data_IF_828767836310
#
_entry.id   IF_828767836310
#
_cell.length_a   1.000
_cell.length_b   1.000
_cell.length_c   1.000
_cell.angle_alpha   90.00
_cell.angle_beta   90.00
_cell.angle_gamma   90.00
#
_symmetry.space_group_name_H-M   'P 1'
#
loop_
_entity.id
_entity.type
_entity.pdbx_description
1 polymer ?
#
# COMPACT_ATOMS: atom_id res chain seq x y z
N UNK A 1 -6.02 5.30 27.01
CA UNK A 1 -5.64 6.57 27.87
C UNK A 1 -6.30 7.31 28.57
N UNK A 2 -6.39 8.39 28.87
CA UNK A 2 -7.63 9.05 29.43
C UNK A 2 -8.03 10.28 28.97
N UNK A 3 -7.56 10.66 27.93
CA UNK A 3 -7.70 11.97 26.89
C UNK A 3 -8.89 12.27 26.92
N UNK A 4 -10.16 11.90 26.43
CA UNK A 4 -11.44 11.60 25.66
C UNK A 4 -11.95 11.51 27.30
N UNK A 5 -11.88 11.57 28.44
CA UNK A 5 -12.29 11.49 29.72
C UNK A 5 -11.81 13.31 30.44
N UNK A 6 -10.90 13.74 29.55
CA UNK A 6 -10.26 14.87 30.03
C UNK A 6 -10.90 16.06 29.79
N UNK A 7 -10.76 17.49 30.37
CA UNK A 7 -11.49 18.45 29.82
C UNK A 7 -10.82 19.22 29.00
N UNK A 8 -9.71 17.91 28.12
CA UNK A 8 -9.03 18.56 26.63
C UNK A 8 -9.87 17.90 25.72
N UNK A 9 -10.79 17.12 26.02
CA UNK A 9 -11.62 16.74 25.31
C UNK A 9 -12.49 17.33 23.91
N UNK A 10 -12.69 16.96 22.68
CA UNK A 10 -13.85 18.02 21.69
C UNK A 10 -15.37 18.29 22.57
N UNK A 11 -15.68 17.13 22.65
CA UNK A 11 -17.02 17.25 23.84
C UNK A 11 -16.97 15.71 24.91
N UNK A 12 -17.19 16.24 25.45
CA UNK A 12 -17.77 15.07 26.78
C UNK A 12 -18.12 13.51 26.74
N UNK A 13 -19.04 13.59 25.57
CA UNK A 13 -19.82 12.42 24.82
C UNK A 13 -19.25 12.51 23.44
N UNK A 14 -18.61 10.89 23.76
CA UNK A 14 -18.50 10.23 22.01
C UNK A 14 -19.37 9.73 21.11
N UNK A 15 -19.58 10.41 19.87
CA UNK A 15 -20.86 9.82 19.34
C UNK A 15 -20.92 8.33 19.13
N UNK A 16 -19.72 7.36 19.35
CA UNK A 16 -19.31 6.13 19.04
C UNK A 16 -18.17 5.63 19.94
N UNK A 17 -18.26 4.02 20.21
CA UNK A 17 -17.42 3.71 21.22
C UNK A 17 -15.75 3.75 20.66
N UNK A 18 -15.11 4.49 21.97
CA UNK A 18 -13.53 4.67 21.59
C UNK A 18 -12.92 3.33 21.11
N UNK A 19 -12.62 4.25 19.59
CA UNK A 19 -11.75 2.67 18.54
C UNK A 19 -10.92 2.83 19.53
N UNK A 20 -10.05 1.47 19.21
CA UNK A 20 -8.94 1.02 19.67
C UNK A 20 -8.22 0.70 17.98
N UNK A 21 -7.35 1.67 17.77
CA UNK A 21 -6.39 1.62 16.68
C UNK A 21 -4.71 1.05 16.47
N UNK A 22 -4.93 -0.05 17.46
CA UNK A 22 -3.34 -0.86 17.56
C UNK A 22 -2.61 0.72 18.36
N UNK A 23 -1.27 -0.04 18.65
CA UNK A 23 0.23 0.71 18.52
C UNK A 23 -0.06 2.03 19.54
N UNK A 24 -1.06 1.11 20.84
CA UNK A 24 -1.28 2.46 21.87
C UNK A 24 -2.04 3.67 21.41
N UNK A 25 -2.63 4.02 20.13
CA UNK A 25 -3.75 4.90 19.82
C UNK A 25 -4.85 4.49 19.73
N UNK A 26 -5.91 5.24 20.27
CA UNK A 26 -7.42 5.63 20.40
C UNK A 26 -8.38 6.46 19.52
N UNK A 27 -9.13 6.74 18.92
CA UNK A 27 -9.97 7.42 18.25
C UNK A 27 -11.53 7.69 18.75
N UNK A 28 -11.47 9.00 18.68
CA UNK A 28 -13.17 9.32 19.10
C UNK A 28 -13.67 9.83 17.83
N UNK A 29 -15.05 9.28 17.74
CA UNK A 29 -15.68 10.25 16.39
C UNK A 29 -16.93 11.19 17.39
N UNK A 30 -16.96 12.47 16.81
CA UNK A 30 -18.01 13.27 17.04
C UNK A 30 -19.01 13.62 15.75
N UNK A 31 -20.07 13.21 15.78
CA UNK A 31 -20.82 14.27 14.78
C UNK A 31 -21.27 15.21 14.85
N UNK A 32 -22.48 15.58 13.82
CA UNK A 32 -23.17 17.07 13.55
C UNK A 32 -22.13 17.94 14.54
N UNK A 33 -21.02 18.30 13.85
CA UNK A 33 -20.24 19.13 13.98
C UNK A 33 -19.91 20.36 13.16
N UNK A 34 -19.29 21.24 12.92
CA UNK A 34 -18.75 22.47 12.30
C UNK A 34 -17.52 22.83 12.35
N UNK A 35 -16.82 22.89 11.39
CA UNK A 35 -15.54 23.85 11.13
C UNK A 35 -15.04 24.80 12.43
N UNK A 36 -16.07 25.49 12.57
CA UNK A 36 -15.83 26.38 13.43
C UNK A 36 -16.01 26.25 15.22
N UNK A 37 -16.80 25.23 15.53
CA UNK A 37 -16.80 24.41 16.31
C UNK A 37 -15.08 23.79 16.83
N UNK A 38 -14.56 22.81 15.54
CA UNK A 38 -13.28 22.34 15.51
C UNK A 38 -12.44 23.19 16.09
N UNK A 39 -12.34 24.55 15.24
CA UNK A 39 -11.53 25.60 15.01
C UNK A 39 -11.76 26.38 16.61
N UNK A 40 -12.58 26.15 17.34
CA UNK A 40 -12.07 26.54 18.65
C UNK A 40 -11.24 25.94 19.55
N UNK A 41 -11.77 24.64 19.43
CA UNK A 41 -11.06 23.22 20.36
C UNK A 41 -9.28 22.88 20.19
N UNK A 42 -9.30 23.30 18.71
CA UNK A 42 -8.12 23.52 18.14
C UNK A 42 -7.34 24.61 19.07
N UNK A 43 -7.85 25.77 18.94
CA UNK A 43 -7.36 27.10 20.09
C UNK A 43 -7.14 26.59 20.85
N UNK A 44 -8.06 25.64 21.71
CA UNK A 44 -8.07 25.04 23.35
C UNK A 44 -6.99 24.56 23.41
N UNK A 45 -6.40 23.78 22.54
CA UNK A 45 -5.53 22.89 22.77
C UNK A 45 -4.22 23.53 23.06
N UNK A 46 -4.27 24.24 21.96
CA UNK A 46 -2.80 25.79 21.48
C UNK A 46 -2.77 26.21 23.49
N UNK A 47 -3.74 27.27 23.10
CA UNK A 47 -3.81 27.50 24.79
C UNK A 47 -3.37 26.58 25.98
N UNK A 48 -3.41 25.38 25.86
CA UNK A 48 -3.29 24.62 27.11
C UNK A 48 -1.78 23.71 26.64
N UNK A 49 -0.94 24.17 25.56
CA UNK A 49 0.54 24.21 25.39
C UNK A 49 0.70 22.81 24.47
N UNK A 50 -0.16 22.84 23.72
CA UNK A 50 -0.18 21.78 22.75
C UNK A 50 0.45 22.63 21.49
N UNK A 51 1.31 21.69 21.14
CA UNK A 51 2.10 22.89 19.67
C UNK A 51 1.19 22.13 18.76
N UNK A 52 0.77 22.87 17.32
CA UNK A 52 0.27 22.38 16.19
C UNK A 52 1.64 22.06 15.14
N UNK A 53 1.80 20.87 15.25
CA UNK A 53 3.36 20.38 14.11
C UNK A 53 2.75 20.20 12.84
N UNK A 54 1.77 20.12 12.44
CA UNK A 54 1.05 19.65 11.09
C UNK A 54 -0.66 20.58 10.99
N UNK A 55 -0.95 20.85 9.86
CA UNK A 55 -2.27 21.57 8.99
C UNK A 55 -2.15 20.92 7.69
N UNK A 56 -3.14 20.22 7.35
CA UNK A 56 -3.43 19.82 5.69
C UNK A 56 -5.18 20.35 5.52
N UNK A 57 -5.20 20.83 4.21
CA UNK A 57 -6.41 21.11 3.58
C UNK A 57 -6.52 20.35 2.31
N UNK A 58 -7.56 19.04 2.02
CA UNK A 58 -7.90 18.50 0.78
C UNK A 58 -9.75 18.53 0.55
N UNK A 59 -9.45 19.10 -0.88
CA UNK A 59 -10.83 19.11 -1.32
C UNK A 59 -11.74 19.63 -0.03
N UNK A 60 -11.93 20.19 0.64
CA UNK A 60 -12.09 21.07 2.09
C UNK A 60 -12.63 20.50 3.49
N UNK A 61 -11.74 18.85 3.16
CA UNK A 61 -11.25 18.26 4.58
C UNK A 61 -10.47 19.01 4.97
N UNK A 62 -10.20 19.05 6.48
CA UNK A 62 -9.35 19.55 7.28
C UNK A 62 -8.61 18.82 8.33
N UNK A 63 -7.24 18.61 8.19
CA UNK A 63 -7.15 17.93 9.01
C UNK A 63 -5.97 18.64 9.82
N UNK A 64 -5.27 18.22 11.18
CA UNK A 64 -4.50 18.55 11.74
C UNK A 64 -3.83 17.74 12.76
N UNK A 65 -2.22 18.15 13.61
CA UNK A 65 -1.64 17.18 14.33
C UNK A 65 -1.15 18.44 15.49
N UNK A 66 -1.40 17.73 16.96
CA UNK A 66 -0.68 18.31 17.66
C UNK A 66 0.10 17.73 18.47
N UNK A 67 0.98 17.75 18.84
CA UNK A 67 2.08 17.29 19.78
C UNK A 67 2.43 18.26 21.17
N UNK A 68 2.16 17.35 22.59
CA UNK A 68 2.68 17.72 23.66
C UNK A 68 3.94 16.51 24.38
N UNK A 69 4.84 16.70 25.37
CA UNK A 69 5.16 15.64 25.58
C UNK A 69 5.37 14.52 25.18
N UNK A 70 5.48 14.17 24.36
CA UNK A 70 5.10 12.88 23.29
C UNK A 70 3.81 12.64 22.88
N UNK A 71 2.63 13.25 23.94
CA UNK A 71 1.63 12.70 22.97
C UNK A 71 0.85 13.52 21.81
N UNK A 72 0.64 12.53 20.96
CA UNK A 72 -0.08 13.23 19.92
C UNK A 72 -1.14 13.28 19.80
N UNK A 73 -2.22 14.11 19.21
CA UNK A 73 -3.43 14.39 19.05
C UNK A 73 -3.19 14.71 17.31
N UNK A 74 -3.62 13.47 16.70
CA UNK A 74 -4.36 14.10 15.03
C UNK A 74 -6.21 14.26 15.18
N UNK A 75 -6.54 14.98 14.21
CA UNK A 75 -8.01 15.22 14.18
C UNK A 75 -7.99 15.57 12.58
N UNK A 76 -9.05 14.82 12.35
CA UNK A 76 -9.78 15.13 10.92
C UNK A 76 -11.06 15.59 10.41
N UNK A 77 -11.72 16.70 10.53
CA UNK A 77 -12.93 16.79 10.12
C UNK A 77 -13.57 16.95 8.52
N UNK A 78 -13.91 16.32 8.60
CA UNK A 78 -14.94 15.48 6.94
C UNK A 78 -16.29 16.93 6.68
N UNK A 79 -16.56 17.57 5.76
CA UNK A 79 -17.64 17.79 5.38
C UNK A 79 -19.12 17.46 5.36
N UNK A 80 -18.27 16.11 4.47
CA UNK A 80 -19.36 15.25 3.74
C UNK A 80 -20.46 14.83 4.71
N UNK A 81 -19.92 14.72 5.85
CA UNK A 81 -20.55 13.49 6.71
C UNK A 81 -20.72 14.16 7.94
N UNK A 82 -20.08 15.86 8.07
CA UNK A 82 -20.21 16.61 9.00
C UNK A 82 -19.79 15.98 10.71
N UNK A 83 -18.31 15.33 10.12
CA UNK A 83 -17.90 14.62 11.42
C UNK A 83 -16.33 14.83 11.22
N UNK A 84 -15.69 14.90 13.00
CA UNK A 84 -14.82 15.39 13.57
C UNK A 84 -14.47 13.57 13.93
N UNK A 85 -13.09 13.20 13.47
CA UNK A 85 -12.55 12.20 14.23
C UNK A 85 -11.32 12.64 15.12
N UNK A 86 -11.36 11.96 15.65
CA UNK A 86 -9.67 12.46 16.88
C UNK A 86 -9.03 11.13 17.28
N UNK A 87 -7.91 10.89 16.71
CA UNK A 87 -6.90 10.17 17.55
C UNK A 87 -5.74 10.52 17.96
N UNK A 88 -6.00 9.85 19.33
CA UNK A 88 -4.81 10.47 20.13
C UNK A 88 -3.73 9.15 20.81
N UNK A 89 -2.26 9.35 20.58
CA UNK A 89 -1.44 8.24 20.37
C UNK A 89 -0.33 8.67 20.62
N UNK A 90 0.89 7.70 21.10
CA UNK A 90 2.31 8.11 21.52
C UNK A 90 3.15 7.39 20.52
N UNK A 91 2.82 7.48 19.30
CA UNK A 91 3.60 6.76 18.01
C UNK A 91 4.55 8.19 17.56
N UNK A 92 5.57 7.47 16.91
CA UNK A 92 6.78 8.57 16.37
C UNK A 92 6.05 9.11 15.32
N UNK A 93 6.38 10.31 15.05
CA UNK A 93 5.41 11.14 13.88
C UNK A 93 6.87 10.71 12.80
N UNK A 94 6.59 10.36 11.19
CA UNK A 94 7.48 10.59 10.32
C UNK A 94 7.53 12.02 9.92
N UNK A 95 9.12 12.52 9.35
CA UNK A 95 8.97 13.58 8.59
C UNK A 95 8.21 14.15 8.04
N UNK A 96 8.04 15.61 7.60
CA UNK A 96 7.76 16.43 6.81
C UNK A 96 8.05 17.64 6.23
N UNK A 97 9.38 17.46 5.78
CA UNK A 97 9.94 18.90 5.35
C UNK A 97 9.60 18.57 4.52
N UNK A 98 10.79 19.72 3.68
CA UNK A 98 10.95 19.40 1.70
C UNK A 98 11.67 18.57 1.15
N UNK A 99 10.37 18.06 0.38
CA UNK A 99 11.28 17.12 -0.19
C UNK A 99 12.24 16.71 -0.96
N UNK A 100 13.23 16.70 -0.52
CA UNK A 100 14.96 16.67 -1.28
C UNK A 100 15.66 15.61 -1.35
N UNK A 101 16.37 14.99 -2.03
CA UNK A 101 17.60 14.09 -2.09
C UNK A 101 18.55 14.49 -2.66
N UNK A 102 19.93 13.96 -2.35
CA UNK A 102 20.81 14.39 -3.10
C UNK A 102 21.59 13.31 -3.61
N UNK A 103 21.32 13.23 -5.09
CA UNK A 103 21.99 11.90 -5.72
C UNK A 103 22.09 12.17 -6.86
N UNK A 104 22.57 11.00 -7.78
CA UNK A 104 22.89 10.98 -9.44
C UNK A 104 22.19 9.74 -9.79
N UNK A 105 21.76 8.95 -9.45
CA UNK A 105 20.74 8.19 -9.79
C UNK A 105 19.20 9.01 -10.04
N UNK A 106 17.93 8.26 -11.31
CA UNK A 106 17.21 8.82 -11.35
C UNK A 106 16.06 8.06 -10.48
N UNK A 107 15.13 9.08 -10.24
CA UNK A 107 13.59 8.21 -8.96
C UNK A 107 13.05 7.59 -10.47
N UNK A 108 12.73 6.41 -9.69
CA UNK A 108 11.97 5.23 -10.64
C UNK A 108 10.93 4.28 -9.71
N UNK A 109 9.91 4.57 -10.23
CA UNK A 109 8.64 3.27 -9.68
C UNK A 109 8.75 2.22 -10.37
N UNK A 110 9.14 1.00 -9.63
CA UNK A 110 9.17 -0.11 -9.64
C UNK A 110 7.86 -0.88 -9.65
N UNK A 111 7.02 -1.31 -10.20
CA UNK A 111 5.80 -2.46 -10.15
C UNK A 111 6.68 -3.98 -10.30
N UNK A 112 7.37 -4.47 -9.04
CA UNK A 112 7.92 -5.79 -9.30
C UNK A 112 7.34 -6.69 -9.47
N UNK A 113 7.65 -7.60 -10.39
CA UNK A 113 7.45 -8.84 -10.90
C UNK A 113 7.53 -10.18 -9.47
N UNK A 114 6.36 -10.07 -8.76
CA UNK A 114 6.47 -11.22 -7.97
C UNK A 114 6.66 -12.53 -8.41
N UNK A 115 6.64 -13.63 -7.87
CA UNK A 115 7.22 -15.29 -8.23
C UNK A 115 5.72 -15.61 -8.38
N UNK A 116 5.08 -16.05 -9.38
CA UNK A 116 3.99 -16.68 -9.83
C UNK A 116 4.01 -18.01 -9.87
N UNK A 117 5.07 -19.02 -9.61
CA UNK A 117 5.04 -19.92 -10.05
C UNK A 117 4.10 -20.93 -9.82
N UNK A 118 3.49 -20.37 -8.54
CA UNK A 118 2.74 -21.32 -7.69
C UNK A 118 1.48 -20.84 -7.00
N UNK A 119 1.39 -19.09 -7.37
CA UNK A 119 0.28 -18.04 -6.61
C UNK A 119 -0.06 -17.23 -7.84
N UNK A 120 -1.00 -16.53 -7.60
CA UNK A 120 -1.61 -16.22 -9.04
C UNK A 120 -2.07 -14.66 -8.32
N UNK A 121 -2.16 -14.15 -7.05
CA UNK A 121 -1.36 -12.78 -6.08
C UNK A 121 -0.12 -12.42 -5.93
N UNK A 122 0.15 -11.21 -5.54
CA UNK A 122 1.14 -10.87 -4.87
C UNK A 122 1.05 -9.62 -5.04
N UNK A 123 1.83 -8.31 -4.15
CA UNK A 123 2.34 -7.19 -4.56
C UNK A 123 3.67 -6.93 -3.96
N UNK A 124 4.66 -6.43 -4.60
CA UNK A 124 5.58 -5.34 -4.36
C UNK A 124 5.76 -4.33 -5.04
N UNK A 125 6.00 -3.31 -4.56
CA UNK A 125 6.26 -1.87 -5.34
C UNK A 125 7.67 -1.39 -4.86
N UNK A 126 8.71 -0.94 -5.28
CA UNK A 126 9.93 -0.22 -4.93
C UNK A 126 9.69 0.67 -5.67
N UNK A 127 10.36 1.91 -4.73
CA UNK A 127 10.20 3.41 -5.44
C UNK A 127 11.95 3.57 -5.04
N UNK A 128 13.17 3.51 -5.93
CA UNK A 128 14.35 3.83 -5.48
C UNK A 128 14.29 5.87 -5.65
N UNK A 129 15.29 6.31 -4.70
CA UNK A 129 15.52 7.80 -4.45
C UNK A 129 16.97 7.83 -5.34
N UNK A 130 17.12 9.08 -5.38
CA UNK A 130 18.74 9.79 -6.36
C UNK A 130 19.67 9.12 -5.46
N UNK A 131 19.71 8.95 -4.07
CA UNK A 131 20.42 8.06 -3.58
C UNK A 131 20.98 6.54 -3.36
N UNK A 132 20.00 5.89 -4.24
CA UNK A 132 20.09 4.40 -4.45
C UNK A 132 19.11 4.40 -3.22
N UNK A 133 19.06 4.83 -2.02
CA UNK A 133 17.57 3.85 -1.26
C UNK A 133 16.30 3.63 -1.67
N UNK A 134 15.54 2.69 -1.37
CA UNK A 134 14.05 2.17 -1.81
C UNK A 134 13.23 2.45 -0.58
N UNK A 135 12.42 3.34 -0.71
CA UNK A 135 10.59 3.03 -0.59
C UNK A 135 9.96 1.84 -1.18
N UNK A 136 9.75 1.27 -0.19
CA UNK A 136 9.45 -0.60 -1.19
C UNK A 136 8.02 -0.43 0.06
N UNK A 137 7.41 -0.86 -0.66
CA UNK A 137 5.41 -1.28 -0.67
C UNK A 137 5.05 -2.51 -0.52
N UNK A 138 4.49 -2.97 0.56
CA UNK A 138 4.73 -4.48 0.51
C UNK A 138 5.18 -5.40 -0.06
N UNK A 139 5.57 -6.44 -0.04
CA UNK A 139 6.63 -7.91 -0.35
C UNK A 139 6.09 -9.00 -0.77
N UNK A 140 4.74 -9.64 -0.53
CA UNK A 140 4.28 -10.58 -1.69
C UNK A 140 4.31 -11.59 -0.95
N UNK A 141 3.07 -13.17 -1.29
CA UNK A 141 2.62 -14.03 -0.41
C UNK A 141 3.41 -15.51 -0.49
N UNK A 142 2.85 -16.12 0.69
CA UNK A 142 4.12 -16.91 1.04
C UNK A 142 4.64 -17.88 -0.02
N UNK A 143 4.08 -18.37 -0.57
CA UNK A 143 3.93 -19.46 -1.94
C UNK A 143 4.81 -18.42 -2.51
N UNK A 144 5.13 -17.55 -2.76
CA UNK A 144 6.10 -16.72 -3.54
C UNK A 144 7.58 -17.40 -3.27
N UNK A 145 8.08 -18.53 -3.17
CA UNK A 145 9.29 -18.62 -2.32
C UNK A 145 10.73 -17.89 -2.38
N UNK A 146 10.81 -17.46 -3.34
CA UNK A 146 12.38 -16.72 -3.53
C UNK A 146 11.96 -15.17 -3.42
N UNK A 147 10.61 -14.47 -2.89
CA UNK A 147 10.89 -13.19 -3.49
C UNK A 147 11.75 -12.23 -2.03
N UNK A 148 11.43 -12.85 -1.35
CA UNK A 148 12.58 -12.17 -0.40
C UNK A 148 13.79 -12.32 -0.44
N UNK A 149 14.31 -13.00 -1.75
CA UNK A 149 15.98 -12.92 -2.27
C UNK A 149 15.69 -12.39 -3.67
N UNK A 150 14.93 -12.25 -4.50
CA UNK A 150 14.44 -11.96 -5.29
C UNK A 150 14.27 -10.38 -5.02
N UNK A 151 13.75 -9.37 -4.18
CA UNK A 151 13.80 -8.19 -3.60
C UNK A 151 15.09 -7.45 -3.17
N UNK A 152 15.64 -8.55 -2.34
CA UNK A 152 16.94 -8.26 -2.14
C UNK A 152 17.46 -8.09 -3.30
N UNK A 153 18.08 -9.41 -4.23
CA UNK A 153 18.99 -8.89 -5.39
C UNK A 153 18.21 -7.34 -6.30
N UNK A 154 17.17 -7.05 -6.03
CA UNK A 154 17.04 -6.29 -7.09
C UNK A 154 17.25 -4.87 -6.66
N UNK A 155 17.29 -4.90 -5.12
CA UNK A 155 17.97 -3.46 -4.55
C UNK A 155 18.84 -3.60 -4.90
N UNK A 156 20.34 -4.64 -4.33
CA UNK A 156 21.57 -4.85 -4.29
C UNK A 156 21.88 -4.41 -5.86
N UNK A 157 21.66 -4.79 -6.80
CA UNK A 157 22.09 -4.98 -8.49
C UNK A 157 22.08 -3.31 -8.64
N UNK A 158 21.02 -2.48 -8.00
CA UNK A 158 20.91 -1.27 -7.86
C UNK A 158 21.78 -0.20 -6.90
N UNK A 159 22.34 -0.86 -6.23
CA UNK A 159 23.30 0.14 -5.33
C UNK A 159 24.43 -0.27 -5.29
N UNK A 160 25.11 0.77 -5.22
CA UNK A 160 26.81 1.11 -5.67
C UNK A 160 27.62 -0.12 -4.79
N UNK A 161 28.40 -1.09 -4.88
CA UNK A 161 28.95 -2.45 -4.29
C UNK A 161 29.61 -1.71 -3.18
N UNK A 162 30.33 -0.39 -3.07
CA UNK A 162 30.64 0.19 -1.89
C UNK A 162 29.31 0.41 -0.70
N UNK A 163 28.41 0.36 -0.91
CA UNK A 163 27.36 0.76 0.13
C UNK A 163 26.86 -0.37 0.03
N UNK A 164 25.57 0.22 1.65
CA UNK A 164 24.70 -0.92 1.81
C UNK A 164 23.51 -0.81 1.29
N UNK A 165 22.39 -1.25 1.12
CA UNK A 165 21.48 -1.21 0.40
C UNK A 165 20.37 -0.55 1.47
N UNK A 166 19.52 0.67 1.47
CA UNK A 166 18.76 1.35 2.25
C UNK A 166 17.53 1.73 1.86
N UNK A 167 16.69 0.65 2.91
CA UNK A 167 15.63 0.83 2.60
C UNK A 167 15.06 2.24 3.35
N UNK A 168 14.53 3.06 2.83
CA UNK A 168 14.51 4.41 3.68
C UNK A 168 12.90 4.73 4.23
N UNK A 169 12.51 3.57 3.65
CA UNK A 169 10.65 3.15 4.12
C UNK A 169 10.32 1.63 3.53
N UNK A 170 9.55 1.25 4.47
CA UNK A 170 8.61 -0.11 4.49
C UNK A 170 7.29 0.14 4.62
N UNK A 171 6.44 0.78 3.47
CA UNK A 171 5.08 0.96 4.24
C UNK A 171 4.15 -0.57 3.93
N UNK A 172 3.83 -0.91 4.70
CA UNK A 172 2.73 -1.94 4.73
C UNK A 172 1.22 -1.48 4.48
N UNK A 173 0.25 -2.01 3.66
CA UNK A 173 -0.86 -1.29 3.25
C UNK A 173 -1.66 -2.31 3.78
N UNK A 174 -2.05 -3.22 4.23
CA UNK A 174 -2.96 -4.24 4.95
C UNK A 174 -2.00 -5.12 5.56
N UNK A 175 -2.21 -6.34 6.40
CA UNK A 175 -2.23 -7.26 6.65
C UNK A 175 -2.70 -8.89 6.08
N UNK A 176 -3.09 -9.37 4.93
CA UNK A 176 -3.21 -10.01 4.12
C UNK A 176 -1.60 -10.84 3.67
N UNK A 177 -1.32 -11.91 3.56
CA UNK A 177 -0.21 -12.33 3.17
C UNK A 177 0.00 -12.41 1.82
N UNK A 178 -0.23 -12.28 0.94
CA UNK A 178 0.31 -11.36 -0.23
C UNK A 178 0.82 -10.14 -0.43
N UNK A 179 0.84 -9.33 0.49
CA UNK A 179 1.06 -8.37 1.05
C UNK A 179 2.53 -8.50 1.65
N UNK A 180 2.57 -8.70 3.08
CA UNK A 180 3.51 -8.88 4.12
C UNK A 180 3.99 -10.52 4.25
N UNK A 181 3.75 -11.63 3.38
CA UNK A 181 4.99 -12.36 3.84
C UNK A 181 6.20 -12.18 3.49
N UNK A 182 6.45 -12.09 2.54
CA UNK A 182 7.53 -11.98 1.99
C UNK A 182 8.86 -10.83 2.45
N UNK A 183 8.42 -9.43 3.41
CA UNK A 183 8.88 -8.84 4.58
C UNK A 183 8.81 -9.60 5.54
N UNK A 184 8.11 -10.58 6.05
CA UNK A 184 8.76 -11.02 7.13
C UNK A 184 9.59 -11.92 7.23
N UNK A 185 9.85 -12.86 5.47
CA UNK A 185 10.96 -13.58 5.64
C UNK A 185 12.30 -12.75 5.63
N UNK A 186 12.30 -11.35 4.47
CA UNK A 186 13.23 -10.67 4.25
C UNK A 186 13.99 -9.89 5.27
N UNK A 187 13.03 -10.13 6.53
CA UNK A 187 13.57 -9.37 7.59
C UNK A 187 14.02 -10.55 8.51
N UNK A 188 13.84 -12.00 8.38
CA UNK A 188 14.55 -12.75 9.03
C UNK A 188 16.23 -13.40 8.36
N UNK A 189 15.83 -13.34 7.16
CA UNK A 189 16.98 -14.16 5.67
C UNK A 189 18.17 -13.26 5.37
N UNK A 190 17.71 -11.55 5.09
CA UNK A 190 18.22 -10.99 3.95
C UNK A 190 18.74 -9.39 4.86
N UNK A 191 18.81 -9.28 5.93
CA UNK A 191 18.74 -7.71 6.90
C UNK A 191 20.35 -7.61 7.01
N UNK A 192 21.42 -8.95 6.73
CA UNK A 192 23.16 -8.53 7.35
C UNK A 192 23.45 -7.23 6.69
N UNK A 193 23.45 -7.06 4.75
CA UNK A 193 23.91 -5.55 4.05
C UNK A 193 22.40 -4.81 4.47
N UNK A 194 21.77 -4.84 4.69
CA UNK A 194 20.38 -3.99 4.55
C UNK A 194 20.26 -2.94 5.94
N UNK A 195 20.16 -1.85 5.77
CA UNK A 195 19.35 -0.93 6.62
C UNK A 195 17.82 -0.29 6.14
N UNK A 196 17.15 -0.66 7.48
CA UNK A 196 15.97 -0.04 7.50
C UNK A 196 15.32 1.01 8.27
N UNK A 197 15.45 2.22 7.59
CA UNK A 197 14.73 3.77 8.59
C UNK A 197 13.69 3.44 9.04
N UNK A 198 12.80 2.58 8.65
CA UNK A 198 11.29 2.95 9.63
C UNK A 198 10.24 1.89 8.76
N UNK A 199 9.16 1.70 9.44
CA UNK A 199 8.10 1.19 8.52
C UNK A 199 6.81 2.09 9.00
N UNK A 200 6.25 1.90 8.06
CA UNK A 200 5.00 3.39 7.43
C UNK A 200 3.45 1.99 7.51
N UNK A 201 2.69 1.82 8.58
CA UNK A 201 0.93 1.26 8.42
C UNK A 201 0.23 2.15 8.78
N UNK A 202 -1.03 1.53 9.06
CA UNK A 202 -2.08 1.56 9.48
C UNK A 202 -2.40 0.26 9.74
N UNK A 203 -2.59 -0.53 10.76
CA UNK A 203 -2.75 -2.16 10.88
C UNK A 203 -4.03 -2.03 11.70
N UNK A 204 -5.37 -2.95 11.51
CA UNK A 204 -6.04 -3.04 12.11
C UNK A 204 -5.82 -3.87 12.88
N UNK A 205 -6.49 -4.20 14.54
CA UNK A 205 -6.65 -5.08 15.46
C UNK A 205 -7.54 -6.21 14.73
N UNK A 206 -7.29 -7.65 14.58
CA UNK A 206 -8.06 -8.61 14.37
C UNK A 206 -8.95 -9.29 15.55
N UNK A 207 -9.13 -8.50 16.43
CA UNK A 207 -10.97 -7.96 17.28
C UNK A 207 -11.57 -7.61 17.00
N UNK A 208 -10.90 -6.41 15.44
CA UNK A 208 -12.68 -6.05 14.88
C UNK A 208 -13.21 -6.87 13.57
N UNK A 209 -12.43 -8.53 13.73
CA UNK A 209 -13.24 -9.36 12.81
C UNK A 209 -14.40 -10.20 13.82
N UNK A 210 -15.32 -9.32 14.05
CA UNK A 210 -16.53 -9.15 15.18
C UNK A 210 -17.39 -10.42 14.59
N UNK A 211 -17.40 -10.68 13.47
CA UNK A 211 -18.49 -11.90 13.02
C UNK A 211 -17.72 -13.53 12.63
N UNK A 212 -15.92 -13.77 12.27
CA UNK A 212 -15.18 -14.52 11.90
C UNK A 212 -15.29 -14.22 10.73
N UNK A 213 -15.41 -13.12 9.69
CA UNK A 213 -15.67 -13.58 8.83
C UNK A 213 -14.12 -13.26 7.92
N UNK A 214 -13.17 -13.13 8.31
CA UNK A 214 -11.88 -12.46 7.81
C UNK A 214 -11.49 -14.50 8.17
N UNK A 215 -9.89 -15.08 6.98
CA UNK A 215 -9.53 -16.07 6.78
C UNK A 215 -8.92 -16.12 8.05
N UNK A 216 -9.17 -17.70 9.05
CA UNK A 216 -8.49 -17.62 10.14
C UNK A 216 -6.80 -17.62 9.59
N UNK A 217 -6.09 -18.15 8.58
CA UNK A 217 -4.94 -18.14 8.47
C UNK A 217 -4.12 -16.56 8.30
N UNK A 218 -5.37 -16.11 7.89
CA UNK A 218 -4.32 -14.89 7.84
C UNK A 218 -4.81 -14.24 8.66
N UNK A 219 -5.39 -13.97 9.69
CA UNK A 219 -5.51 -13.31 10.60
C UNK A 219 -4.11 -13.85 11.88
N UNK A 220 -4.23 -15.27 11.72
CA UNK A 220 -2.81 -15.79 12.55
C UNK A 220 -1.32 -15.22 11.98
N UNK A 221 -1.59 -14.80 10.85
CA UNK A 221 -0.61 -14.33 9.48
C UNK A 221 0.15 -12.72 10.52
N UNK A 222 -1.15 -12.06 10.43
CA UNK A 222 -1.11 -11.26 10.94
C UNK A 222 -0.73 -10.59 12.51
N UNK A 223 -1.32 -11.40 13.05
CA UNK A 223 -0.71 -11.73 14.98
C UNK A 223 1.40 -12.20 14.52
N UNK A 224 1.68 -12.85 13.68
CA UNK A 224 2.76 -13.59 13.91
C UNK A 224 3.73 -11.95 13.37
N UNK A 225 2.94 -11.07 12.11
CA UNK A 225 3.31 -9.94 11.68
C UNK A 225 3.27 -8.85 12.76
N UNK A 226 2.61 -8.54 13.67
CA UNK A 226 2.88 -7.59 14.73
C UNK A 226 3.89 -8.02 15.95
N UNK A 227 4.30 -9.58 16.40
CA UNK A 227 4.79 -9.58 16.93
C UNK A 227 6.33 -9.35 16.58
N UNK A 228 6.68 -9.89 15.45
CA UNK A 228 8.16 -9.33 14.15
C UNK A 228 8.00 -8.06 14.63
N UNK A 229 7.41 -7.32 14.28
CA UNK A 229 7.55 -5.48 14.51
C UNK A 229 8.21 -5.42 15.50
N UNK A 230 6.86 -5.57 16.94
CA UNK A 230 7.21 -5.66 17.85
C UNK A 230 8.83 -5.53 18.40
N UNK A 231 9.16 -6.33 18.32
CA UNK A 231 10.75 -7.43 18.20
C UNK A 231 11.72 -6.35 17.84
N UNK A 232 11.60 -5.42 17.30
CA UNK A 232 12.17 -4.84 16.19
C UNK A 232 12.95 -3.07 17.17
N UNK A 233 13.71 -2.78 17.22
CA UNK A 233 13.98 -1.38 17.45
C UNK A 233 14.20 -0.37 16.28
N UNK A 234 13.36 -0.72 15.11
CA UNK A 234 13.55 0.31 14.19
C UNK A 234 12.04 1.43 14.18
N UNK A 235 11.94 2.19 13.98
CA UNK A 235 10.41 3.35 14.14
C UNK A 235 9.19 2.68 13.29
N UNK A 236 8.57 2.54 14.42
CA UNK A 236 7.31 2.14 13.14
C UNK A 236 6.03 3.74 13.39
N UNK A 237 5.84 3.93 12.38
CA UNK A 237 5.10 5.31 11.79
C UNK A 237 3.75 4.84 11.85
N UNK A 238 2.70 5.29 12.46
CA UNK A 238 0.82 4.87 12.55
C UNK A 238 1.01 6.24 11.72
N UNK A 239 0.12 5.85 10.38
CA UNK A 239 -0.50 6.61 9.63
C UNK A 239 -1.79 6.84 9.84
N UNK A 240 -2.04 8.62 9.65
CA UNK A 240 -3.61 8.35 10.01
C UNK A 240 -4.05 9.46 8.88
N UNK A 241 -5.47 9.45 8.39
CA UNK A 241 -5.69 9.97 7.17
C UNK A 241 -5.92 11.36 7.13
N UNK A 242 -5.18 12.25 6.16
CA UNK A 242 -4.62 13.28 6.32
C UNK A 242 -3.38 13.87 6.53
N UNK A 243 -2.78 12.82 7.19
CA UNK A 243 -1.26 13.10 7.36
C UNK A 243 -0.47 12.89 6.21
N UNK A 244 0.27 14.11 6.50
CA UNK A 244 1.08 14.50 5.02
C UNK A 244 2.88 13.54 5.61
N UNK A 245 3.37 13.55 5.09
CA UNK A 245 5.03 12.91 5.19
C UNK A 245 6.01 12.80 4.13
N UNK A 246 7.42 13.25 4.39
CA UNK A 246 8.26 12.92 3.37
C UNK A 246 8.93 11.68 3.65
N UNK A 247 9.68 11.20 2.40
CA UNK A 247 10.80 10.15 2.56
C UNK A 247 11.42 10.41 1.19
N UNK A 248 12.83 11.20 1.47
CA UNK A 248 13.49 11.50 0.75
C UNK A 248 13.24 12.92 -0.22
N UNK A 249 13.32 12.57 -1.49
CA UNK A 249 12.65 13.36 -2.56
C UNK A 249 10.62 13.00 -2.70
N UNK A 250 10.32 12.33 -1.88
CA UNK A 250 8.91 11.73 -2.16
C UNK A 250 8.31 12.00 -0.54
N UNK A 251 6.77 13.11 -1.58
CA UNK A 251 6.11 13.33 -0.37
C UNK A 251 4.93 12.73 -0.58
N UNK A 252 4.47 12.22 0.21
CA UNK A 252 3.37 11.42 0.47
C UNK A 252 1.80 11.57 1.23
N UNK A 253 0.56 12.06 0.78
CA UNK A 253 -0.64 12.16 1.42
C UNK A 253 -1.57 10.77 1.71
N UNK A 254 -1.82 10.66 3.30
CA UNK A 254 -3.08 9.59 3.52
C UNK A 254 -4.12 10.21 3.33
N UNK A 255 -4.70 8.75 2.60
CA UNK A 255 -6.34 9.43 1.91
C UNK A 255 -7.37 8.34 2.57
N UNK A 256 -7.08 7.33 3.02
CA UNK A 256 -7.69 6.61 3.44
C UNK A 256 -7.22 5.52 4.52
N UNK A 257 -7.98 5.13 5.63
CA UNK A 257 -7.09 3.95 6.57
C UNK A 257 -8.68 2.90 6.66
N UNK A 258 -8.23 2.42 8.31
CA UNK A 258 -9.70 1.30 8.20
C UNK A 258 -10.34 2.27 9.32
N UNK A 259 -9.92 3.54 10.20
CA UNK A 259 -10.16 4.48 11.08
C UNK A 259 -11.66 5.19 10.22
N UNK A 260 -11.68 5.40 9.01
CA UNK A 260 -12.28 6.25 8.14
C UNK A 260 -13.78 5.29 7.88
N UNK A 261 -13.59 3.94 7.75
CA UNK A 261 -14.91 2.68 7.70
C UNK A 261 -15.60 2.99 9.02
N UNK A 262 -14.43 2.64 10.18
CA UNK A 262 -15.05 2.65 11.83
C UNK A 262 -16.49 4.13 11.35
N UNK A 263 -17.09 3.88 12.46
CA UNK A 263 -18.24 2.23 13.28
C UNK A 263 -18.41 1.28 12.04
N UNK A 264 -18.39 1.13 10.89
CA UNK A 264 -19.22 0.60 9.66
C UNK A 264 -18.15 -1.20 10.39
N UNK A 265 -19.01 -2.19 9.92
CA UNK A 265 -18.26 -3.42 9.63
C UNK A 265 -17.28 -3.63 8.40
N UNK A 266 -16.52 -4.38 8.64
CA UNK A 266 -15.29 -4.57 7.60
C UNK A 266 -15.05 -5.88 7.48
N UNK A 267 -16.39 -6.59 6.29
CA UNK A 267 -16.64 -7.83 6.40
C UNK A 267 -15.17 -8.54 5.43
N UNK A 268 -14.51 -7.82 4.65
CA UNK A 268 -12.99 -8.22 4.43
C UNK A 268 -12.18 -7.10 4.70
N UNK A 269 -11.07 -8.48 4.78
CA UNK A 269 -10.02 -7.81 5.49
C UNK A 269 -9.01 -6.84 4.77
N UNK A 270 -9.37 -6.58 3.37
CA UNK A 270 -9.21 -5.70 2.96
C UNK A 270 -9.83 -4.03 2.73
N UNK A 271 -10.58 -4.12 3.47
CA UNK A 271 -11.11 -2.97 3.75
C UNK A 271 -10.38 -2.43 4.94
N UNK A 272 -9.92 -2.52 5.25
CA UNK A 272 -8.58 -2.44 6.77
C UNK A 272 -7.02 -1.41 5.58
N UNK A 273 -7.44 -1.84 4.46
CA UNK A 273 -6.24 -1.13 3.28
C UNK A 273 -6.17 0.79 3.74
N UNK A 274 -4.67 0.87 4.15
CA UNK A 274 -4.39 1.92 4.22
C UNK A 274 -3.87 2.34 2.38
N UNK A 275 -4.51 3.97 2.11
CA UNK A 275 -4.23 4.20 0.75
C UNK A 275 -3.32 5.53 0.73
N UNK A 276 -2.06 5.52 -0.22
CA UNK A 276 -1.33 6.94 -0.03
C UNK A 276 -1.59 7.40 -1.44
N UNK A 277 -1.44 8.75 -1.38
CA UNK A 277 -0.70 9.45 -2.72
C UNK A 277 0.26 10.33 -2.57
N UNK A 278 1.46 9.38 -3.30
CA UNK A 278 2.61 9.68 -3.40
C UNK A 278 3.25 10.85 -4.47
N UNK A 279 3.81 12.36 -4.22
CA UNK A 279 4.14 12.96 -5.09
C UNK A 279 5.53 13.06 -4.86
N UNK A 280 6.11 13.41 -6.88
CA UNK A 280 7.38 13.71 -6.60
C UNK A 280 7.69 14.16 -8.12
N UNK A 281 8.60 15.38 -8.09
CA UNK A 281 8.42 15.97 -9.20
C UNK A 281 7.50 16.81 -10.52
N UNK A 282 6.30 16.68 -9.82
CA UNK A 282 5.29 17.03 -10.29
C UNK A 282 4.19 15.89 -10.92
N UNK A 283 4.50 14.74 -10.58
CA UNK A 283 3.77 13.68 -10.97
C UNK A 283 3.13 12.84 -9.45
N UNK A 284 1.83 12.76 -9.58
CA UNK A 284 1.18 11.91 -8.36
C UNK A 284 1.17 9.88 -8.86
N UNK A 285 1.56 9.24 -7.88
CA UNK A 285 1.27 7.83 -7.90
C UNK A 285 -0.01 7.37 -6.50
N UNK A 286 -1.20 7.05 -6.99
CA UNK A 286 -2.02 6.27 -6.28
C UNK A 286 -1.85 4.80 -5.73
N UNK A 287 -1.66 4.62 -5.17
CA UNK A 287 -0.98 3.34 -4.05
C UNK A 287 -2.36 3.40 -2.99
N UNK A 288 -3.49 2.44 -3.72
CA UNK A 288 -4.63 1.91 -2.67
C UNK A 288 -4.08 1.01 -1.72
N UNK A 289 -3.46 -0.07 -2.04
CA UNK A 289 -3.10 -1.45 -1.76
C UNK A 289 -4.82 -2.27 -2.66
N UNK A 290 -5.19 -3.03 -1.00
CA UNK A 290 -6.64 -3.72 -1.55
C UNK A 290 -7.56 -3.06 -1.17
N UNK A 291 -7.72 -1.66 -1.33
CA UNK A 291 -9.19 -1.12 -1.15
C UNK A 291 -10.07 -1.16 -2.03
N UNK A 292 -11.14 -2.01 -0.88
CA UNK A 292 -12.23 -2.24 -1.15
C UNK A 292 -13.75 -1.39 -1.92
N UNK A 293 -14.49 -1.62 -2.24
CA UNK A 293 -15.66 -0.74 -2.58
C UNK A 293 -16.19 0.07 -1.14
N UNK A 294 -15.81 -0.30 0.27
CA UNK A 294 -16.41 0.72 1.44
C UNK A 294 -15.17 1.66 1.29
N UNK A 295 -13.16 1.74 1.18
CA UNK A 295 -12.43 2.41 1.40
C UNK A 295 -12.87 3.73 -0.17
N UNK A 296 -13.58 2.69 -1.07
CA UNK A 296 -14.07 3.81 -2.58
C UNK A 296 -14.88 4.50 -2.25
N UNK A 297 -16.15 4.12 -1.61
CA UNK A 297 -17.19 5.44 -0.90
C UNK A 297 -16.07 6.57 -0.25
N UNK A 298 -15.72 6.31 0.45
CA UNK A 298 -14.48 7.11 1.90
C UNK A 298 -13.43 8.09 0.92
N UNK A 299 -13.16 7.25 -0.11
CA UNK A 299 -12.33 8.22 -1.57
C UNK A 299 -13.00 9.28 -2.24
N UNK A 300 -14.19 8.70 -2.76
CA UNK A 300 -14.62 9.26 -3.65
C UNK A 300 -15.55 10.65 -2.92
N UNK A 301 -17.08 10.43 -1.31
CA UNK A 301 -17.12 11.33 -0.97
C UNK A 301 -16.18 12.38 -0.31
N UNK A 302 -14.84 12.27 0.06
CA UNK A 302 -13.99 13.33 0.36
C UNK A 302 -12.83 14.09 -0.57
N UNK A 303 -12.56 13.37 -1.56
CA UNK A 303 -11.54 13.62 -2.64
C UNK A 303 -12.01 14.26 -3.89
N UNK A 304 -13.08 13.62 -4.55
CA UNK A 304 -13.23 14.11 -5.84
C UNK A 304 -12.47 14.38 -6.82
N UNK A 305 -11.98 15.69 -7.35
CA UNK A 305 -11.16 15.83 -8.06
C UNK A 305 -9.23 15.29 -7.37
N UNK A 306 -9.35 15.57 -6.33
CA UNK A 306 -7.91 16.25 -5.76
C UNK A 306 -7.83 14.15 -5.58
N UNK A 307 -8.28 12.86 -5.74
CA UNK A 307 -7.68 11.68 -6.57
C UNK A 307 -7.12 12.00 -7.82
N UNK A 308 -7.23 12.98 -8.66
CA UNK A 308 -6.37 12.60 -9.96
C UNK A 308 -4.95 12.59 -10.14
N UNK A 309 -4.85 11.76 -10.48
CA UNK A 309 -3.10 10.81 -10.19
C UNK A 309 -2.54 10.43 -12.14
N UNK A 310 -1.36 10.32 -11.64
CA UNK A 310 -0.73 9.86 -13.57
C UNK A 310 -0.49 8.84 -13.20
N UNK A 311 0.07 7.97 -12.22
CA UNK A 311 -0.07 6.77 -12.33
C UNK A 311 -0.43 5.67 -11.14
N UNK A 312 -1.34 4.31 -11.28
CA UNK A 312 -1.75 4.36 -10.29
C UNK A 312 -1.80 2.88 -10.15
N UNK A 313 -1.58 2.08 -8.56
CA UNK A 313 -1.52 0.49 -8.74
C UNK A 313 -2.71 0.25 -8.49
N UNK A 314 -3.63 -0.73 -9.08
CA UNK A 314 -4.64 -1.14 -9.45
C UNK A 314 -5.22 -1.77 -8.28
N UNK A 315 -6.30 -1.82 -7.63
CA UNK A 315 -6.51 -2.20 -6.49
C UNK A 315 -6.82 -3.54 -6.63
N UNK A 316 -6.32 -3.97 -5.02
CA UNK A 316 -6.85 -5.57 -5.17
C UNK A 316 -6.79 -6.53 -6.39
N UNK A 317 -5.32 -6.19 -6.89
CA UNK A 317 -4.67 -6.68 -7.90
C UNK A 317 -5.39 -6.62 -8.95
N UNK A 318 -6.74 -5.99 -9.33
CA UNK A 318 -8.17 -5.80 -10.36
C UNK A 318 -8.55 -7.43 -10.27
N UNK A 319 -8.89 -7.55 -8.90
CA UNK A 319 -10.67 -7.99 -8.69
C UNK A 319 -11.11 -7.23 -8.23
N UNK A 320 -12.00 -7.42 -7.55
CA UNK A 320 -13.05 -6.32 -6.67
C UNK A 320 -12.66 -5.74 -5.77
N UNK A 321 -11.59 -4.47 -6.52
CA UNK A 321 -11.28 -3.40 -5.53
C UNK A 321 -12.27 -2.24 -5.94
N UNK A 322 -11.86 -0.84 -6.46
CA UNK A 322 -12.49 0.36 -6.47
C UNK A 322 -13.57 0.08 -7.28
N UNK A 323 -14.58 1.50 -7.46
CA UNK A 323 -15.34 1.82 -7.54
C UNK A 323 -15.34 1.97 -9.37
N UNK A 324 -16.08 1.65 -10.76
CA UNK A 324 -15.99 2.44 -11.58
C UNK A 324 -15.74 4.10 -11.79
N UNK A 325 -16.59 4.86 -10.97
CA UNK A 325 -16.67 6.12 -10.29
C UNK A 325 -15.28 6.76 -10.07
N UNK A 326 -14.62 6.07 -8.71
CA UNK A 326 -13.67 5.93 -8.02
C UNK A 326 -12.20 6.05 -9.18
N UNK A 327 -11.90 4.76 -10.36
CA UNK A 327 -11.02 5.29 -11.63
C UNK A 327 -11.48 6.46 -12.46
N UNK A 328 -12.30 6.57 -12.06
CA UNK A 328 -12.89 8.25 -13.71
C UNK A 328 -12.51 9.27 -12.43
N UNK A 329 -12.36 9.38 -11.22
CA UNK A 329 -12.12 10.54 -10.22
C UNK A 329 -10.23 10.57 -10.32
N UNK A 330 -9.82 9.23 -10.57
CA UNK A 330 -8.59 8.84 -10.41
C UNK A 330 -8.12 8.82 -11.84
N UNK A 331 -8.59 8.61 -12.82
CA UNK A 331 -8.13 9.40 -14.04
C UNK A 331 -6.71 8.90 -15.09
N UNK A 332 -6.44 7.95 -14.07
CA UNK A 332 -4.66 8.08 -14.04
C UNK A 332 -4.29 7.78 -15.82
N UNK A 333 -2.51 8.05 -16.13
CA UNK A 333 -2.51 8.04 -17.18
C UNK A 333 -1.94 6.34 -17.41
N UNK A 334 -1.32 5.69 -16.37
CA UNK A 334 -0.50 4.18 -16.69
C UNK A 334 -0.98 3.72 -15.18
N UNK A 335 -2.23 2.26 -15.63
CA UNK A 335 -1.99 1.06 -14.88
C UNK A 335 -1.47 0.42 -14.36
N UNK A 336 -1.24 0.09 -13.53
CA UNK A 336 -0.04 -1.16 -13.02
C UNK A 336 -1.15 -2.28 -11.76
N UNK A 337 -1.03 -3.53 -12.86
CA UNK A 337 -1.70 -4.23 -12.35
C UNK A 337 -0.93 -5.38 -11.85
N UNK A 338 -0.36 -5.32 -9.95
CA UNK A 338 0.16 -6.76 -9.14
C UNK A 338 -0.67 -8.07 -9.74
N UNK A 339 -0.40 -8.43 -10.73
CA UNK A 339 -1.62 -10.26 -10.87
C UNK A 339 -0.78 -10.60 -11.76
N UNK A 340 -1.15 -11.57 -11.97
CA UNK A 340 -1.16 -12.47 -13.06
C UNK A 340 -1.45 -12.25 -13.91
N UNK A 341 -0.71 -12.67 -15.60
CA UNK A 341 -1.56 -12.90 -16.49
C UNK A 341 -2.71 -14.03 -17.28
N UNK A 342 -2.19 -14.76 -16.10
CA UNK A 342 -3.72 -15.66 -16.57
C UNK A 342 -4.71 -15.07 -15.39
N UNK A 343 -4.39 -14.72 -14.49
CA UNK A 343 -5.99 -13.92 -13.46
C UNK A 343 -6.30 -12.83 -14.19
N UNK A 344 -5.44 -11.74 -14.61
CA UNK A 344 -5.61 -10.56 -15.33
C UNK A 344 -6.64 -10.86 -16.65
N UNK A 345 -6.42 -12.08 -17.05
CA UNK A 345 -7.32 -12.65 -18.42
C UNK A 345 -8.69 -12.94 -18.12
N UNK A 346 -8.59 -13.63 -16.97
CA UNK A 346 -10.07 -13.62 -16.23
C UNK A 346 -11.11 -12.99 -15.66
N UNK A 347 -9.94 -12.50 -14.95
CA UNK A 347 -11.02 -10.78 -13.86
C UNK A 347 -11.29 -9.46 -14.97
N UNK A 348 -10.61 -9.09 -15.78
CA UNK A 348 -10.72 -8.20 -16.95
C UNK A 348 -12.00 -8.32 -17.40
N UNK A 349 -12.63 -9.07 -18.33
CA UNK A 349 -13.71 -9.25 -18.13
C UNK A 349 -15.08 -9.50 -17.46
N UNK A 350 -15.12 -9.52 -16.58
CA UNK A 350 -15.99 -9.32 -14.89
C UNK A 350 -15.87 -7.95 -14.72
N UNK A 351 -14.22 -7.16 -14.35
CA UNK A 351 -14.75 -6.08 -13.58
C UNK A 351 -14.83 -4.81 -14.16
N UNK A 352 -16.49 -4.56 -14.34
CA UNK A 352 -16.11 -3.12 -15.24
C UNK A 352 -15.67 -1.96 -15.11
N UNK A 353 -14.61 -1.77 -13.35
CA UNK A 353 -14.13 -1.04 -12.97
C UNK A 353 -12.67 -0.68 -13.71
N UNK A 354 -12.46 -2.07 -13.99
CA UNK A 354 -11.07 -2.51 -14.67
C UNK A 354 -11.30 -1.79 -15.90
N UNK A 355 -11.86 -1.79 -16.52
CA UNK A 355 -12.41 -1.72 -18.32
C UNK A 355 -11.98 -0.63 -18.21
N UNK A 356 -12.58 0.49 -17.18
CA UNK A 356 -12.96 1.41 -17.56
C UNK A 356 -11.95 2.39 -17.18
N UNK A 357 -11.14 1.82 -16.12
CA UNK A 357 -9.56 2.49 -15.95
C UNK A 357 -8.77 2.27 -17.00
N UNK A 358 -8.33 0.98 -17.89
CA UNK A 358 -7.80 0.50 -19.29
C UNK A 358 -8.70 1.67 -20.38
N UNK A 359 -9.73 1.87 -20.75
CA UNK A 359 -10.16 3.14 -21.28
C UNK A 359 -9.46 4.62 -21.00
N UNK A 360 -9.63 5.19 -19.71
CA UNK A 360 -8.89 6.01 -19.84
C UNK A 360 -7.32 5.96 -19.60
N UNK A 361 -6.76 5.00 -19.62
CA UNK A 361 -5.35 5.18 -19.38
C UNK A 361 -4.54 5.10 -20.85
N UNK A 362 -2.97 5.85 -20.72
CA UNK A 362 -2.72 5.58 -22.07
C UNK A 362 -2.10 4.38 -22.01
N UNK A 363 -0.88 3.98 -20.57
CA UNK A 363 -0.35 2.27 -20.80
C UNK A 363 -0.88 1.70 -19.67
N UNK A 364 -1.27 0.50 -19.62
CA UNK A 364 -1.15 -0.34 -18.62
C UNK A 364 -0.15 -1.59 -18.72
N UNK A 365 0.09 -1.89 -17.30
CA UNK A 365 0.96 -2.90 -17.45
C UNK A 365 0.72 -3.74 -16.59
N UNK A 366 1.24 -5.20 -16.17
CA UNK A 366 1.06 -6.61 -15.45
C UNK A 366 2.17 -7.20 -15.22
N UNK A 367 2.12 -7.19 -14.15
CA UNK A 367 3.80 -6.80 -13.22
C UNK A 367 4.19 -8.58 -13.39
N UNK A 368 3.42 -9.49 -13.94
CA UNK A 368 3.66 -10.87 -14.18
C UNK A 368 4.40 -10.50 -15.51
N UNK A 369 4.48 -9.68 -16.18
CA UNK A 369 5.05 -9.94 -17.68
C UNK A 369 6.37 -9.52 -17.51
N UNK A 370 6.75 -8.93 -16.44
CA UNK A 370 8.11 -8.63 -16.13
C UNK A 370 8.09 -7.48 -15.31
N UNK A 371 9.09 -7.08 -14.76
CA UNK A 371 8.61 -5.73 -13.40
C UNK A 371 8.73 -4.37 -14.48
N UNK A 372 7.69 -3.74 -14.28
CA UNK A 372 7.62 -2.23 -15.02
C UNK A 372 8.50 -1.74 -14.18
N UNK A 373 9.20 -0.45 -15.16
CA UNK A 373 10.38 0.44 -14.33
C UNK A 373 9.56 1.90 -15.05
N UNK A 374 9.02 2.93 -13.95
CA UNK A 374 8.35 3.66 -14.49
C UNK A 374 9.41 4.71 -13.83
N UNK A 375 10.05 6.22 -14.61
CA UNK A 375 10.92 7.15 -14.21
C UNK A 375 10.01 8.11 -13.88
N UNK A 376 10.58 8.98 -12.70
CA UNK A 376 9.67 9.72 -12.06
C UNK A 376 10.34 11.09 -12.20
N UNK A 377 10.42 12.00 -12.49
CA UNK A 377 8.84 12.47 -13.34
C UNK A 377 8.50 11.81 -14.38
N UNK A 378 7.27 11.29 -14.34
CA UNK A 378 6.46 10.57 -15.64
C UNK A 378 6.80 10.96 -17.03
N UNK A 379 7.95 10.25 -17.81
CA UNK A 379 7.43 9.96 -19.14
C UNK A 379 7.59 8.95 -20.03
N UNK A 380 6.18 8.84 -20.43
CA UNK A 380 5.70 7.69 -20.59
C UNK A 380 5.90 7.12 -21.61
N UNK A 381 6.78 7.67 -22.40
CA UNK A 381 8.08 7.18 -23.64
C UNK A 381 9.23 6.39 -23.47
N UNK A 382 9.83 6.62 -22.17
CA UNK A 382 10.42 6.08 -20.98
C UNK A 382 10.51 4.72 -20.63
N UNK A 383 8.76 4.84 -20.14
CA UNK A 383 8.46 3.47 -19.85
C UNK A 383 9.11 2.25 -20.22
N UNK A 384 9.86 1.65 -19.26
CA UNK A 384 10.10 0.03 -19.87
C UNK A 384 9.84 -1.31 -19.25
N UNK A 385 9.79 -2.61 -19.41
CA UNK A 385 9.83 -3.48 -18.87
C UNK A 385 11.48 -4.15 -18.71
N UNK A 386 11.53 -4.69 -17.56
CA UNK A 386 12.78 -5.97 -17.63
C UNK A 386 11.92 -7.33 -17.87
N UNK A 387 12.93 -7.90 -18.75
CA UNK A 387 12.31 -9.44 -19.06
C UNK A 387 11.70 -9.83 -17.63
N UNK A 388 10.70 -11.11 -18.25
CA UNK A 388 10.44 -11.69 -17.09
C UNK A 388 11.54 -12.88 -16.56
N UNK A 389 11.10 -13.41 -15.65
CA UNK A 389 12.37 -13.85 -14.34
C UNK A 389 11.35 -15.08 -13.59
N UNK A 390 10.03 -15.28 -13.89
CA UNK A 390 9.20 -16.29 -13.53
C UNK A 390 8.08 -16.88 -14.36
N UNK A 391 7.98 -18.12 -14.68
CA UNK A 391 6.67 -18.57 -15.55
C UNK A 391 5.38 -19.64 -14.14
N UNK A 392 4.71 -20.20 -14.88
CA UNK A 392 3.53 -21.08 -13.85
C UNK A 392 4.34 -22.50 -13.98
N UNK A 393 4.16 -22.82 -12.75
CA UNK A 393 4.55 -24.74 -12.69
C UNK A 393 3.09 -25.31 -12.80
N UNK A 394 2.15 -25.60 -14.00
CA UNK A 394 0.96 -25.89 -14.24
C UNK A 394 0.60 -27.12 -13.43
N UNK A 395 1.79 -27.98 -13.48
CA UNK A 395 1.55 -29.42 -12.23
C UNK A 395 1.10 -29.37 -11.13
N UNK A 396 2.45 -28.14 -10.07
CA UNK A 396 2.07 -27.85 -8.99
C UNK A 396 0.75 -27.25 -8.86
N UNK A 397 0.93 -26.05 -9.35
CA UNK A 397 -0.95 -25.58 -9.73
C UNK A 397 -1.36 -26.06 -9.58
N UNK A 398 -2.09 -27.52 -10.42
CA UNK A 398 -2.81 -28.34 -10.50
C UNK A 398 -3.28 -29.07 -9.10
N UNK A 399 -1.59 -29.69 -8.21
CA UNK A 399 -1.48 -30.10 -7.11
C UNK A 399 -2.11 -29.24 -6.00
N UNK A 400 -2.00 -27.39 -5.71
CA UNK A 400 -2.30 -27.19 -4.80
C UNK A 400 -3.54 -26.70 -4.72
N UNK A 401 -3.56 -25.75 -5.82
CA UNK A 401 -5.18 -25.23 -6.40
C UNK A 401 -6.51 -25.87 -7.12
N UNK A 402 -5.96 -26.93 -7.50
CA UNK A 402 -7.31 -28.31 -8.18
C UNK A 402 -7.06 -27.69 -9.49
N UNK A 403 -6.65 -26.22 -10.11
CA UNK A 403 -7.25 -25.34 -11.41
C UNK A 403 -6.38 -26.29 -12.72
N UNK A 404 -6.68 -26.39 -13.72
CA UNK A 404 -5.86 -26.58 -14.77
C UNK A 404 -5.94 -26.00 -15.84
N UNK A 405 -5.25 -25.76 -16.50
CA UNK A 405 -5.72 -24.72 -17.97
C UNK A 405 -5.16 -25.70 -19.10
N UNK A 406 -6.02 -25.24 -20.44
CA UNK A 406 -5.65 -26.20 -21.52
C UNK A 406 -4.43 -26.21 -21.81
N UNK A 407 -4.07 -27.13 -23.08
CA UNK A 407 -2.47 -26.99 -23.63
C UNK A 407 -2.23 -26.01 -24.72
N UNK A 408 -3.41 -25.52 -25.18
CA UNK A 408 -3.44 -24.14 -25.76
C UNK A 408 -3.00 -23.00 -25.24
N UNK A 409 -3.56 -23.38 -24.03
CA UNK A 409 -3.61 -21.63 -22.90
C UNK A 409 -2.03 -21.59 -22.71
N UNK A 410 -1.99 -23.13 -22.19
CA UNK A 410 -0.11 -23.32 -21.57
C UNK A 410 0.69 -22.65 -22.80
N UNK A 411 0.23 -22.88 -23.87
CA UNK A 411 1.36 -22.94 -25.03
C UNK A 411 1.21 -21.28 -25.41
N UNK A 412 0.47 -20.80 -25.06
CA UNK A 412 0.09 -19.08 -26.04
C UNK A 412 0.59 -17.91 -24.12
N UNK A 413 0.75 -18.84 -22.25
CA UNK A 413 1.42 -17.87 -21.88
C UNK A 413 2.91 -17.85 -21.87
N UNK A 414 3.36 -19.32 -22.38
CA UNK A 414 4.82 -19.47 -22.70
C UNK A 414 5.34 -18.58 -23.84
N UNK A 415 4.20 -18.57 -24.90
CA UNK A 415 4.79 -17.41 -26.06
C UNK A 415 4.95 -16.21 -25.58
N UNK A 416 3.90 -15.80 -24.77
CA UNK A 416 3.97 -14.62 -23.81
C UNK A 416 5.46 -14.26 -23.23
N UNK A 417 5.78 -15.26 -22.26
CA UNK A 417 6.94 -14.91 -21.59
C UNK A 417 7.68 -14.78 -22.03
N UNK A 418 8.61 -15.77 -23.43
CA UNK A 418 9.46 -15.78 -24.40
C UNK A 418 9.77 -14.27 -24.70
N UNK A 419 8.07 -13.88 -25.10
CA UNK A 419 8.03 -12.74 -25.68
C UNK A 419 8.96 -11.41 -25.08
N UNK A 420 8.33 -11.54 -23.64
CA UNK A 420 8.75 -10.96 -22.47
C UNK A 420 10.41 -11.04 -22.19
N UNK A 421 10.89 -11.50 -23.23
CA UNK A 421 12.17 -11.75 -22.97
C UNK A 421 12.76 -13.15 -21.80
N UNK A 422 12.01 -13.29 -21.19
CA UNK A 422 11.90 -14.70 -20.67
C UNK A 422 12.32 -15.87 -20.87
N UNK A 423 13.44 -16.31 -19.97
CA UNK A 423 14.72 -17.52 -20.21
C UNK A 423 14.06 -18.52 -18.91
N UNK A 424 13.64 -19.45 -19.44
CA UNK A 424 13.51 -20.91 -18.67
C UNK A 424 15.02 -21.29 -18.28
N UNK A 425 16.00 -21.36 -18.91
CA UNK A 425 17.60 -21.65 -18.04
C UNK A 425 18.20 -20.77 -17.06
N UNK A 426 17.63 -19.54 -17.23
CA UNK A 426 18.04 -18.46 -15.88
C UNK A 426 16.87 -18.29 -14.59
N UNK A 427 15.80 -19.22 -15.15
CA UNK A 427 14.66 -19.19 -13.94
C UNK A 427 15.38 -19.85 -12.46
N UNK A 428 14.58 -19.01 -11.13
CA UNK A 428 15.53 -19.24 -9.79
C UNK A 428 14.85 -20.26 -9.36
N UNK A 429 13.93 -21.05 -10.21
CA UNK A 429 13.16 -22.75 -9.66
C UNK A 429 13.21 -23.37 -10.93
N UNK A 430 13.91 -24.49 -11.05
CA UNK A 430 13.55 -25.35 -12.64
C UNK A 430 12.14 -26.11 -13.02
N UNK A 431 11.05 -25.71 -13.49
CA UNK A 431 10.12 -25.79 -14.36
C UNK A 431 10.39 -27.07 -14.78
N UNK A 432 9.78 -27.88 -14.08
CA UNK A 432 9.56 -29.36 -14.61
C UNK A 432 8.79 -29.43 -16.32
N UNK A 433 9.88 -29.98 -17.46
CA UNK A 433 9.54 -29.93 -19.07
C UNK A 433 8.63 -30.97 -19.14
N UNK A 434 8.33 -31.93 -18.42
CA UNK A 434 8.07 -33.18 -18.62
C UNK A 434 5.87 -32.76 -18.84
N UNK A 435 5.97 -32.55 -20.03
CA UNK A 435 4.14 -32.38 -20.68
C UNK A 435 4.93 -31.46 -21.69
N UNK A 436 5.41 -30.50 -21.65
CA UNK A 436 6.03 -29.44 -23.17
C UNK A 436 5.94 -30.62 -24.28
N UNK A 437 5.00 -31.39 -24.73
CA UNK A 437 5.73 -31.38 -26.35
C UNK A 437 6.02 -30.35 -27.32
N UNK A 438 6.95 -29.98 -27.23
CA UNK A 438 7.81 -29.09 -28.01
C UNK A 438 7.46 -29.75 -29.07
N UNK A 439 6.42 -29.67 -30.48
CA UNK A 439 6.59 -30.35 -31.68
C UNK A 439 6.33 -28.91 -32.82
#
# INVERSE_FOLDING_TARGET
MIFFESDLAFRQHVDEPIYDCRENCEMAIYRSTDIDEVNVWLKKLSENGFLAIRKNEIDGNRFAMFEKDGLHITSYYTPCDSSLRVTVGENPVPDDGEPVCDGDCETVFYGFENDHTYIDCGMCLLIQCPDYSFFVVDSGHYFQFNDNDRIHRFMRDRTPKDRKIVVNGWFISHAHSDHISKMMDFLRYNCDDVIIEGFYSNLIDPKYDVDNEWDIEEVLLSQKLFRQLDALSIPKYKLHSGMRFTVRNLSFNVLCTHEDIFPEKMPDYNDSSCALMMSVGGTKVFIPGDCSALAGKVLEARYNNELKCDVVQVAHHGHSGLSTHAYELIGAKVAVFPITRIMFDEEYPKQEANRRLIELAEKYYITSDGTVCIPLPIDIDRITTLPDETFEDFAKIKNQWGYTYSDERQQELYGIYLSNGGNLEKEVLPVRREGFSLR
#
